data_IF_705154452450
#
_entry.id   IF_705154452450
#
_cell.length_a   1.000
_cell.length_b   1.000
_cell.length_c   1.000
_cell.angle_alpha   90.00
_cell.angle_beta   90.00
_cell.angle_gamma   90.00
#
_symmetry.space_group_name_H-M   'P 1'
#
loop_
_entity.id
_entity.type
_entity.pdbx_description
1 polymer ?
#
# COMPACT_ATOMS: atom_id res chain seq x y z
N UNK A 1 -20.74 1.59 20.61
CA UNK A 1 -20.73 -0.02 19.19
C UNK A 1 -19.26 0.66 18.92
N UNK A 2 -18.51 -0.70 19.41
CA UNK A 2 -17.30 -1.02 19.10
C UNK A 2 -17.26 -1.71 17.41
N UNK A 3 -17.24 -0.75 16.90
CA UNK A 3 -17.13 -1.44 15.28
C UNK A 3 -15.26 -2.02 15.03
N UNK A 4 -14.54 -2.67 16.17
CA UNK A 4 -13.65 -3.09 15.46
C UNK A 4 -13.85 -3.34 13.85
N UNK A 5 -12.86 -2.35 13.25
CA UNK A 5 -12.47 -2.41 12.22
C UNK A 5 -11.75 -4.11 11.55
N UNK A 6 -12.09 -4.80 11.05
CA UNK A 6 -11.05 -6.16 11.02
C UNK A 6 -10.80 -5.72 9.41
N UNK A 7 -9.46 -6.19 10.06
CA UNK A 7 -8.19 -5.83 8.75
C UNK A 7 -8.20 -7.31 8.30
N UNK A 8 -8.27 -7.19 6.38
CA UNK A 8 -9.17 -8.41 5.67
C UNK A 8 -7.73 -8.49 4.82
N UNK A 9 -7.07 -7.33 4.54
CA UNK A 9 -6.08 -7.35 3.50
C UNK A 9 -4.74 -7.15 3.85
N UNK A 10 -3.93 -7.17 2.97
CA UNK A 10 -2.34 -6.92 3.11
C UNK A 10 -1.95 -6.00 2.24
N UNK A 11 -1.60 -4.63 2.42
CA UNK A 11 -1.17 -4.04 1.17
C UNK A 11 0.91 -3.83 1.31
N UNK A 12 0.90 -4.28 0.07
CA UNK A 12 2.40 -4.34 0.21
C UNK A 12 2.75 -3.33 -0.41
N UNK A 13 4.53 -2.88 -0.25
CA UNK A 13 5.08 -1.71 -1.76
C UNK A 13 6.21 -2.07 -1.80
N UNK A 14 6.85 -2.56 -2.65
CA UNK A 14 8.28 -3.06 -3.15
C UNK A 14 8.95 -1.49 -3.25
N UNK A 15 9.18 -1.20 -2.31
CA UNK A 15 9.74 0.27 -2.45
C UNK A 15 11.08 0.49 -2.39
N UNK A 16 12.10 -0.81 -2.82
CA UNK A 16 13.17 -0.59 -3.61
C UNK A 16 13.31 -0.37 -4.86
N UNK A 17 12.28 -0.73 -5.58
CA UNK A 17 11.40 -0.53 -6.95
C UNK A 17 11.03 0.27 -6.98
N UNK A 18 10.30 1.25 -6.50
CA UNK A 18 9.53 2.44 -6.88
C UNK A 18 10.45 2.99 -7.43
N UNK A 19 10.16 4.24 -8.24
CA UNK A 19 10.69 5.25 -9.12
C UNK A 19 10.27 7.13 -8.90
N UNK A 20 9.40 7.02 -7.26
CA UNK A 20 9.16 8.23 -7.23
C UNK A 20 7.76 9.09 -8.14
N UNK A 21 7.15 8.81 -8.56
CA UNK A 21 6.38 9.07 -9.63
C UNK A 21 5.08 9.49 -8.86
N UNK A 22 4.84 9.47 -7.86
CA UNK A 22 4.01 10.28 -7.00
C UNK A 22 2.32 9.91 -7.41
N UNK A 23 2.45 8.67 -8.11
CA UNK A 23 0.86 8.51 -8.15
C UNK A 23 -0.08 8.23 -7.80
N UNK A 24 0.56 7.13 -6.59
CA UNK A 24 -0.08 6.47 -5.56
C UNK A 24 -0.35 7.39 -4.55
N UNK A 25 0.20 8.60 -4.67
CA UNK A 25 0.14 9.71 -3.46
C UNK A 25 -1.17 11.04 -3.75
N UNK A 26 -0.98 10.37 -5.27
CA UNK A 26 -2.16 11.65 -5.78
C UNK A 26 -3.53 10.89 -6.01
N UNK A 27 -3.21 9.93 -6.31
CA UNK A 27 -4.68 8.89 -5.83
C UNK A 27 -5.62 8.49 -4.46
N UNK A 28 -4.49 7.78 -3.41
CA UNK A 28 -4.68 7.50 -2.29
C UNK A 28 -3.78 8.29 -1.24
N UNK A 29 -4.08 9.83 -0.85
CA UNK A 29 -3.21 10.41 -0.10
C UNK A 29 -3.40 10.01 1.69
N UNK A 30 -5.00 9.00 1.56
CA UNK A 30 -4.40 8.41 3.03
C UNK A 30 -3.76 7.56 3.63
N UNK A 31 -3.26 7.00 2.66
CA UNK A 31 -2.11 5.56 2.60
C UNK A 31 -0.87 6.22 2.16
N UNK A 32 -0.70 6.90 1.11
CA UNK A 32 0.62 7.36 0.50
C UNK A 32 0.95 8.53 0.78
N UNK A 33 2.46 8.55 0.99
CA UNK A 33 3.56 9.71 0.99
C UNK A 33 4.32 9.62 0.30
N UNK A 34 4.83 10.65 -0.34
CA UNK A 34 6.55 10.59 -0.83
C UNK A 34 7.16 11.53 1.19
N UNK A 35 8.18 10.83 1.01
CA UNK A 35 9.10 10.84 1.50
C UNK A 35 10.54 12.28 1.12
N UNK A 36 11.48 12.41 1.54
CA UNK A 36 12.52 13.45 1.98
C UNK A 36 13.73 12.61 0.11
N UNK A 37 13.88 11.46 0.46
CA UNK A 37 14.43 10.40 -0.62
C UNK A 37 14.11 10.52 -2.08
N UNK A 38 12.81 11.18 -2.30
CA UNK A 38 11.86 11.28 -3.67
C UNK A 38 11.04 10.02 -3.57
N UNK A 39 10.73 9.28 -2.80
CA UNK A 39 10.52 8.02 -2.72
C UNK A 39 9.07 8.02 -1.90
N UNK A 40 7.90 7.08 -2.52
CA UNK A 40 6.82 7.17 -1.59
C UNK A 40 6.93 5.75 -0.44
N UNK A 41 6.17 6.26 0.91
CA UNK A 41 5.89 5.08 1.80
C UNK A 41 4.62 4.85 2.01
N UNK A 42 4.13 4.23 1.79
CA UNK A 42 2.74 3.25 2.75
C UNK A 42 3.17 4.49 4.31
N UNK A 43 1.96 4.97 4.54
CA UNK A 43 2.06 5.93 6.18
C UNK A 43 1.43 5.25 7.06
N UNK A 44 2.45 5.21 8.10
CA UNK A 44 2.58 4.05 9.13
C UNK A 44 2.93 2.46 9.20
N UNK A 45 3.57 2.45 7.65
CA UNK A 45 4.09 1.09 7.51
C UNK A 45 5.74 0.68 8.10
N UNK A 46 5.87 -0.33 8.61
CA UNK A 46 7.00 -0.52 8.95
C UNK A 46 8.17 -0.93 7.97
N UNK A 47 9.63 -0.70 7.74
CA UNK A 47 10.48 -0.80 6.73
C UNK A 47 10.56 -2.51 7.50
N UNK A 48 10.52 -3.42 6.33
CA UNK A 48 10.95 -4.53 6.42
C UNK A 48 12.81 -4.45 5.88
N UNK A 49 13.68 -5.53 6.38
CA UNK A 49 15.17 -5.58 6.24
C UNK A 49 15.61 -5.33 4.88
N UNK A 50 14.64 -5.74 3.82
CA UNK A 50 14.43 -5.88 2.45
C UNK A 50 14.07 -4.92 1.61
N UNK A 51 14.17 -3.36 2.67
CA UNK A 51 13.31 -2.50 2.23
C UNK A 51 11.54 -2.52 1.90
N UNK A 52 11.32 -3.43 1.69
CA UNK A 52 9.63 -3.62 1.46
C UNK A 52 8.94 -2.94 2.66
N UNK A 53 7.59 -2.01 2.53
CA UNK A 53 6.59 -2.40 3.69
C UNK A 53 5.50 -2.93 3.61
N UNK A 54 4.80 -3.26 4.25
CA UNK A 54 3.17 -3.52 4.62
C UNK A 54 2.62 -2.92 5.83
N UNK A 55 1.16 -2.98 5.51
CA UNK A 55 0.44 -2.56 6.26
C UNK A 55 -1.05 -3.26 5.90
N UNK A 56 -1.45 -3.40 6.83
CA UNK A 56 -2.92 -4.56 7.08
C UNK A 56 -4.11 -3.37 7.11
N UNK A 57 -4.99 -3.59 6.51
CA UNK A 57 -5.94 -2.68 5.84
C UNK A 57 -7.09 -3.34 5.78
N UNK A 58 -8.53 -2.74 6.11
CA UNK A 58 -9.54 -3.20 5.93
C UNK A 58 -10.38 -3.29 4.70
N UNK A 59 -11.75 -3.41 4.75
CA UNK A 59 -12.80 -3.55 3.24
C UNK A 59 -12.55 -1.76 3.42
N UNK A 60 -13.02 -0.93 3.69
CA UNK A 60 -12.76 0.76 3.39
C UNK A 60 -11.72 0.83 2.63
N UNK A 61 -10.62 0.55 2.92
CA UNK A 61 -9.45 1.11 2.15
C UNK A 61 -8.78 0.38 1.22
N UNK A 62 -9.47 -0.72 0.33
CA UNK A 62 -9.23 -1.62 -0.43
C UNK A 62 -9.29 -1.34 -1.91
N UNK A 63 -9.98 -0.63 -2.34
CA UNK A 63 -10.77 -0.05 -3.25
C UNK A 63 -9.67 1.19 -3.67
N UNK A 64 -9.64 2.11 -2.64
CA UNK A 64 -8.90 3.00 -2.76
C UNK A 64 -7.19 2.71 -2.76
N UNK A 65 -7.00 1.39 -2.54
CA UNK A 65 -5.48 1.12 -2.52
C UNK A 65 -5.25 0.72 -3.30
N UNK A 66 -6.40 -0.16 -4.42
CA UNK A 66 -6.16 -0.73 -6.21
C UNK A 66 -6.17 0.40 -6.78
N UNK A 67 -6.58 1.43 -7.02
CA UNK A 67 -6.33 2.60 -7.56
C UNK A 67 -5.25 3.06 -7.96
N UNK A 68 -4.25 3.14 -6.84
CA UNK A 68 -3.18 3.11 -6.32
C UNK A 68 -2.42 2.60 -6.72
N UNK A 69 -2.12 0.88 -6.89
CA UNK A 69 -1.78 0.11 -7.30
C UNK A 69 -1.71 0.15 -8.66
N UNK A 70 -2.87 0.45 -9.05
CA UNK A 70 -3.48 0.08 -10.84
C UNK A 70 -2.75 1.98 -11.64
N UNK A 71 -2.35 2.83 -11.31
CA UNK A 71 -1.90 3.78 -11.21
C UNK A 71 -0.09 3.87 -11.17
N UNK A 72 0.06 2.96 -10.49
CA UNK A 72 2.01 2.87 -10.33
C UNK A 72 2.28 2.38 -11.36
N UNK A 73 3.20 3.20 -12.35
CA UNK A 73 3.84 2.88 -13.63
C UNK A 73 4.49 1.41 -13.61
N UNK A 74 5.13 1.23 -12.40
CA UNK A 74 6.32 -0.07 -12.38
C UNK A 74 5.52 -0.99 -11.79
N UNK A 75 4.40 -1.07 -11.60
CA UNK A 75 3.90 -2.40 -10.61
C UNK A 75 4.53 -3.02 -9.22
N UNK A 76 5.00 -1.63 -8.13
CA UNK A 76 5.22 -1.66 -7.33
C UNK A 76 4.60 -1.89 -5.65
N UNK A 77 3.41 -2.01 -5.95
CA UNK A 77 2.45 -1.85 -5.13
C UNK A 77 0.74 -3.01 -5.45
N UNK A 78 1.39 -3.76 -4.17
CA UNK A 78 0.15 -5.12 -3.91
C UNK A 78 -0.85 -5.21 -2.96
N UNK A 79 -1.50 -5.71 -3.64
CA UNK A 79 -2.74 -6.04 -2.40
C UNK A 79 -3.23 -7.94 -2.30
N UNK A 80 -2.61 -8.42 -1.01
CA UNK A 80 -3.21 -9.65 -1.21
C UNK A 80 -4.28 -9.47 -0.15
N UNK A 81 -5.28 -10.84 -0.17
CA UNK A 81 -6.44 -11.08 0.80
C UNK A 81 -5.28 -11.87 2.43
N UNK A 82 -5.36 -11.25 2.97
CA UNK A 82 -4.71 -11.83 4.27
C UNK A 82 -5.11 -13.37 4.94
N UNK A 83 -6.24 -13.87 4.62
CA UNK A 83 -6.66 -14.92 5.07
C UNK A 83 -6.47 -16.15 4.04
N UNK A 84 -6.50 -16.00 2.80
CA UNK A 84 -6.24 -16.78 1.84
C UNK A 84 -4.94 -16.53 1.13
N UNK A 85 -4.40 -15.32 1.39
CA UNK A 85 -2.83 -15.07 0.78
C UNK A 85 -3.16 -14.93 -0.58
N UNK A 86 -4.28 -15.23 -0.92
CA UNK A 86 -4.46 -14.93 -2.44
C UNK A 86 -4.29 -13.22 -2.85
N UNK A 87 -3.52 -13.25 -4.18
CA UNK A 87 -3.45 -12.02 -4.64
C UNK A 87 -4.48 -11.60 -5.34
N UNK A 88 -4.37 -9.93 -5.16
CA UNK A 88 -5.63 -8.88 -5.52
C UNK A 88 -4.99 -8.38 -7.10
N UNK A 89 -3.79 -7.90 -6.46
CA UNK A 89 -3.29 -6.86 -7.89
C UNK A 89 -1.75 -6.65 -7.53
#
# INVERSE_FOLDING_TARGET
MNTARMTKYLLEHDRPNCIGCAACVAVNPKHWAMNDDGMSDIINAPHRPDGWQELEIDEEDLEANKEAAQACPVNVIHLKNKGTGEKII
#
